data_IF_298560149479
#
_entry.id   IF_298560149479
#
_cell.length_a   1.000
_cell.length_b   1.000
_cell.length_c   1.000
_cell.angle_alpha   90.00
_cell.angle_beta   90.00
_cell.angle_gamma   90.00
#
_symmetry.space_group_name_H-M   'P 1'
#
loop_
_entity.id
_entity.type
_entity.pdbx_description
1 polymer ?
#
# COMPACT_ATOMS: atom_id res chain seq x y z
N UNK A 1 -15.10 12.89 -17.51
CA UNK A 1 -15.16 11.15 -17.14
C UNK A 1 -14.59 10.86 -17.30
N UNK A 2 -13.15 10.37 -16.13
CA UNK A 2 -11.76 9.84 -16.31
C UNK A 2 -11.89 8.48 -15.75
N UNK A 3 -11.81 7.26 -15.80
CA UNK A 3 -11.82 5.97 -15.23
C UNK A 3 -10.93 6.09 -14.78
N UNK A 4 -9.96 6.14 -13.80
CA UNK A 4 -8.62 5.37 -13.06
C UNK A 4 -8.98 4.37 -12.41
N UNK A 5 -8.41 3.19 -13.66
CA UNK A 5 -8.37 2.29 -13.45
C UNK A 5 -7.27 1.52 -12.41
N UNK A 6 -7.43 1.28 -10.81
CA UNK A 6 -6.70 0.54 -10.14
C UNK A 6 -5.62 -0.59 -10.42
N UNK A 7 -4.33 -0.48 -10.70
CA UNK A 7 -3.20 -1.45 -11.58
C UNK A 7 -3.03 -2.46 -10.31
N UNK A 8 -4.23 -3.03 -8.61
CA UNK A 8 -4.21 -3.72 -8.31
C UNK A 8 -4.68 -5.24 -8.92
N UNK A 9 -5.83 -4.58 -10.10
CA UNK A 9 -6.81 -6.26 -10.34
C UNK A 9 -5.84 -6.93 -10.97
N UNK A 10 -4.55 -6.71 -11.73
CA UNK A 10 -3.97 -7.29 -12.51
C UNK A 10 -2.73 -8.35 -11.79
N UNK A 11 -2.72 -8.27 -10.58
CA UNK A 11 -1.86 -9.25 -10.13
C UNK A 11 -2.75 -10.76 -9.94
N UNK A 12 -4.21 -10.95 -9.91
CA UNK A 12 -4.77 -11.64 -9.28
C UNK A 12 -5.21 -12.87 -10.80
N UNK A 13 -4.89 -12.30 -11.94
CA UNK A 13 -5.33 -13.36 -12.71
C UNK A 13 -3.88 -14.51 -13.41
N UNK A 14 -2.78 -13.76 -12.63
CA UNK A 14 -1.47 -15.13 -12.96
C UNK A 14 -1.55 -15.85 -12.21
N UNK A 15 -2.94 -16.90 -12.19
CA UNK A 15 -3.11 -18.46 -11.54
C UNK A 15 -2.63 -19.09 -12.00
N UNK A 16 -1.50 -20.21 -12.56
CA UNK A 16 -0.90 -20.69 -13.73
C UNK A 16 -2.25 -22.13 -13.47
N UNK A 17 -2.97 -21.77 -14.52
CA UNK A 17 -3.85 -23.07 -15.23
C UNK A 17 -3.25 -24.31 -14.98
N UNK A 18 -3.53 -25.23 -14.24
CA UNK A 18 -3.27 -26.73 -14.17
C UNK A 18 -3.11 -27.42 -15.40
N UNK A 19 -2.31 -27.70 -15.59
CA UNK A 19 -2.21 -28.43 -17.30
C UNK A 19 -3.09 -29.32 -16.93
N UNK A 20 -3.96 -29.54 -18.13
CA UNK A 20 -4.92 -31.03 -17.62
C UNK A 20 -3.55 -32.05 -18.47
N UNK A 21 -3.66 -32.73 -17.32
CA UNK A 21 -3.00 -34.46 -17.63
C UNK A 21 -3.94 -34.75 -19.18
N UNK A 22 -3.51 -34.57 -19.68
CA UNK A 22 -3.98 -35.65 -20.78
C UNK A 22 -4.46 -36.93 -20.64
N UNK A 23 -5.40 -37.36 -20.88
CA UNK A 23 -6.21 -38.39 -20.35
C UNK A 23 -5.30 -39.27 -21.47
N UNK A 24 -5.17 -40.69 -21.36
CA UNK A 24 -3.96 -41.50 -22.39
C UNK A 24 -5.80 -42.25 -22.47
N UNK A 25 -5.79 -42.14 -23.71
CA UNK A 25 -6.93 -42.93 -24.66
C UNK A 25 -5.98 -44.52 -24.59
N UNK A 26 -6.72 -45.17 -24.30
CA UNK A 26 -6.33 -46.51 -24.39
C UNK A 26 -7.04 -46.61 -25.54
N UNK A 27 -6.34 -47.12 -26.49
CA UNK A 27 -6.06 -47.76 -28.22
C UNK A 27 -7.21 -49.09 -27.50
N UNK A 28 -8.21 -49.06 -27.59
CA UNK A 28 -8.89 -50.82 -27.55
C UNK A 28 -8.35 -51.20 -29.23
N UNK A 29 -7.79 -52.07 -29.38
CA UNK A 29 -8.61 -53.25 -30.29
C UNK A 29 -7.79 -53.31 -31.72
N UNK A 30 -6.48 -53.70 -31.92
CA UNK A 30 -6.83 -54.99 -33.17
C UNK A 30 -5.60 -55.45 -33.15
N UNK A 31 -4.98 -56.84 -32.75
CA UNK A 31 -4.15 -57.53 -32.62
C UNK A 31 -4.29 -58.52 -31.63
N UNK A 32 -4.31 -59.85 -32.05
CA UNK A 32 -4.42 -61.21 -31.30
C UNK A 32 -3.58 -61.58 -30.89
N UNK A 33 -3.47 -61.82 -29.79
CA UNK A 33 -2.26 -62.51 -29.07
C UNK A 33 -2.89 -63.33 -27.76
N UNK A 34 -2.38 -64.76 -27.64
CA UNK A 34 -3.01 -64.74 -26.37
C UNK A 34 -2.07 -65.44 -24.86
N UNK A 35 -2.70 -65.12 -23.63
CA UNK A 35 -2.22 -65.66 -22.70
C UNK A 35 -2.06 -64.74 -21.21
N UNK A 36 -2.35 -65.10 -20.05
CA UNK A 36 -1.67 -64.25 -19.21
C UNK A 36 -2.91 -63.65 -17.60
N UNK A 37 -3.67 -63.92 -17.63
CA UNK A 37 -4.69 -63.50 -16.49
C UNK A 37 -3.77 -62.75 -15.60
N UNK A 38 -3.16 -61.04 -15.96
CA UNK A 38 -2.39 -60.76 -15.02
C UNK A 38 -2.79 -60.61 -13.04
N UNK A 39 -2.18 -61.66 -12.44
CA UNK A 39 -2.31 -62.07 -10.97
C UNK A 39 -2.62 -60.40 -10.71
N UNK A 40 -3.74 -60.59 -9.50
CA UNK A 40 -3.74 -59.32 -8.78
C UNK A 40 -2.98 -58.60 -8.22
N UNK A 41 -1.80 -57.78 -8.90
CA UNK A 41 -1.19 -56.77 -8.45
C UNK A 41 -1.13 -56.11 -7.11
N UNK A 42 -0.67 -56.69 -5.98
CA UNK A 42 -0.91 -55.92 -4.80
C UNK A 42 -0.68 -54.75 -4.94
N UNK A 43 -1.25 -53.44 -4.57
CA UNK A 43 -1.36 -52.32 -4.90
C UNK A 43 -1.11 -51.55 -3.72
N UNK A 44 0.16 -51.24 -3.59
CA UNK A 44 0.61 -50.50 -2.35
C UNK A 44 -0.38 -49.61 -1.45
N UNK A 45 -1.29 -49.30 -0.75
CA UNK A 45 -2.12 -48.56 0.05
C UNK A 45 -0.92 -47.31 -0.38
N UNK A 46 -1.62 -46.31 -1.03
CA UNK A 46 -1.38 -44.74 -1.44
C UNK A 46 -0.56 -44.47 -0.04
N UNK A 47 0.62 -43.36 -0.29
CA UNK A 47 0.97 -42.53 0.59
C UNK A 47 0.22 -41.65 1.44
N UNK A 48 -1.13 -41.54 1.07
CA UNK A 48 -2.02 -40.58 1.66
C UNK A 48 -2.64 -41.35 3.01
N UNK A 49 -2.87 -43.05 3.04
CA UNK A 49 -2.97 -43.59 3.67
C UNK A 49 -1.87 -43.53 5.33
N UNK A 50 -0.73 -43.58 5.01
CA UNK A 50 0.20 -43.22 5.92
C UNK A 50 0.30 -42.11 6.87
N UNK A 51 -0.01 -40.78 5.75
CA UNK A 51 -0.43 -39.49 6.00
C UNK A 51 -1.27 -39.70 7.20
N UNK A 52 -2.69 -40.16 6.92
CA UNK A 52 -4.12 -40.45 7.55
C UNK A 52 -3.41 -40.76 9.04
N UNK A 53 -2.63 -42.14 8.72
CA UNK A 53 -2.38 -43.02 10.05
C UNK A 53 -1.64 -42.74 11.08
N UNK A 54 -0.44 -41.53 10.17
CA UNK A 54 0.22 -40.06 11.29
C UNK A 54 -0.83 -39.05 12.09
N UNK A 55 -1.89 -38.95 11.12
CA UNK A 55 -2.75 -38.14 11.92
C UNK A 55 -3.34 -38.36 13.24
N UNK A 56 -3.88 -39.26 13.71
CA UNK A 56 -4.21 -39.75 14.10
C UNK A 56 -3.74 -39.56 15.78
N UNK A 57 -2.48 -40.31 15.96
CA UNK A 57 -1.62 -39.86 16.93
C UNK A 57 -1.18 -38.49 17.05
N UNK A 58 -1.15 -37.23 16.07
CA UNK A 58 -0.74 -36.34 15.98
C UNK A 58 -2.17 -35.59 16.58
N UNK A 59 -3.32 -35.73 16.41
CA UNK A 59 -4.99 -35.21 16.53
C UNK A 59 -5.18 -35.67 18.07
N UNK A 60 -4.17 -36.72 18.36
CA UNK A 60 -4.83 -36.84 20.19
C UNK A 60 -3.77 -36.31 20.90
N UNK A 61 -2.36 -35.99 20.60
CA UNK A 61 -1.19 -35.56 20.94
C UNK A 61 -1.61 -33.72 20.96
N UNK A 62 -2.60 -33.21 20.07
CA UNK A 62 -2.65 -31.67 20.12
C UNK A 62 -4.09 -31.44 21.16
N UNK A 63 -5.01 -32.54 20.91
CA UNK A 63 -5.75 -32.93 22.08
C UNK A 63 -6.11 -32.50 23.44
N UNK A 64 -4.55 -33.38 23.77
CA UNK A 64 -4.31 -33.43 25.19
C UNK A 64 -3.61 -32.35 25.48
N UNK A 65 -2.95 -31.85 24.33
CA UNK A 65 -1.50 -30.49 24.93
C UNK A 65 -3.00 -29.16 24.80
N UNK A 66 -4.02 -29.21 24.16
CA UNK A 66 -4.67 -28.30 24.15
C UNK A 66 -5.71 -27.88 25.64
N UNK A 67 -6.03 -29.01 25.98
CA UNK A 67 -6.58 -29.17 27.45
C UNK A 67 -6.02 -28.18 28.45
N UNK A 68 -7.02 -27.38 29.21
CA UNK A 68 -6.43 -26.89 29.98
C UNK A 68 -6.00 -27.66 31.72
N UNK A 69 -5.40 -27.25 31.95
CA UNK A 69 -4.94 -28.04 33.67
C UNK A 69 -6.29 -27.60 34.75
N UNK A 70 -6.21 -29.06 35.01
CA UNK A 70 -7.10 -28.85 36.58
C UNK A 70 -6.79 -27.22 37.34
N UNK A 71 -6.09 -26.56 37.53
CA UNK A 71 -5.60 -25.52 38.17
C UNK A 71 -5.85 -24.65 37.31
N UNK A 72 -6.84 -24.73 36.16
CA UNK A 72 -7.12 -22.99 35.15
C UNK A 72 -5.58 -22.73 34.42
N UNK A 73 -4.23 -23.20 34.86
CA UNK A 73 -3.18 -22.91 34.19
C UNK A 73 -3.57 -22.90 32.81
N UNK A 74 -2.35 -21.82 32.04
CA UNK A 74 -2.57 -21.98 30.31
C UNK A 74 -1.69 -22.90 30.03
N UNK A 75 -2.23 -23.90 29.31
CA UNK A 75 -1.19 -24.66 28.41
C UNK A 75 0.19 -24.29 27.78
N UNK A 76 0.78 -25.70 27.79
CA UNK A 76 2.39 -25.36 26.76
C UNK A 76 1.88 -24.51 25.57
N UNK A 77 0.71 -24.71 24.73
CA UNK A 77 0.82 -24.21 23.50
C UNK A 77 0.07 -22.67 23.54
N UNK A 78 -0.78 -22.71 24.57
CA UNK A 78 -1.13 -20.92 25.04
C UNK A 78 0.00 -20.49 25.46
N UNK A 79 0.80 -20.79 26.16
CA UNK A 79 1.78 -19.72 26.45
C UNK A 79 2.97 -19.91 25.30
N UNK A 80 3.26 -20.69 24.32
CA UNK A 80 3.78 -20.45 22.73
C UNK A 80 2.51 -19.61 22.45
N UNK A 81 1.33 -19.62 22.01
CA UNK A 81 0.65 -18.36 21.50
C UNK A 81 1.19 -17.32 21.89
N UNK A 82 1.21 -17.14 23.29
CA UNK A 82 1.62 -15.50 23.85
C UNK A 82 2.49 -15.07 23.82
N UNK A 83 3.61 -15.86 23.60
CA UNK A 83 4.78 -15.37 23.26
C UNK A 83 5.13 -15.32 21.83
N UNK A 84 4.16 -15.39 20.48
CA UNK A 84 3.67 -15.22 19.32
C UNK A 84 3.25 -13.68 19.28
N UNK A 85 2.18 -13.39 20.54
CA UNK A 85 1.15 -11.94 20.56
C UNK A 85 1.91 -10.87 20.31
N UNK A 86 3.03 -10.46 20.71
CA UNK A 86 3.74 -9.60 20.15
C UNK A 86 4.11 -9.25 18.90
N UNK A 87 4.42 -10.08 18.12
CA UNK A 87 4.42 -10.07 16.90
C UNK A 87 3.11 -9.96 16.03
N UNK A 88 2.06 -10.18 16.41
CA UNK A 88 0.73 -9.49 16.07
C UNK A 88 0.49 -7.94 16.28
N UNK A 89 0.96 -7.93 17.46
CA UNK A 89 0.46 -6.75 17.96
C UNK A 89 1.33 -5.72 17.16
N UNK A 90 2.96 -5.94 16.70
CA UNK A 90 3.87 -5.00 15.90
C UNK A 90 3.48 -5.11 14.55
N UNK A 91 3.11 -6.35 14.03
CA UNK A 91 2.24 -6.22 12.68
C UNK A 91 0.99 -5.31 12.10
N UNK A 92 0.20 -5.46 13.48
CA UNK A 92 -0.82 -4.81 13.74
C UNK A 92 -0.52 -3.21 13.55
N UNK A 93 0.52 -2.80 14.61
CA UNK A 93 0.72 -1.73 14.78
C UNK A 93 1.11 -0.52 13.31
N UNK A 94 1.96 -1.47 12.42
CA UNK A 94 2.69 -1.92 11.20
C UNK A 94 1.91 -0.86 10.05
N UNK A 95 0.52 -1.98 10.42
CA UNK A 95 -0.43 -1.67 9.08
C UNK A 95 -1.53 -0.86 9.61
N UNK A 96 -1.19 -0.11 10.77
CA UNK A 96 -2.16 0.70 11.09
C UNK A 96 -1.47 2.26 10.66
N UNK A 97 -0.25 2.27 10.91
CA UNK A 97 0.70 3.05 10.49
C UNK A 97 0.49 3.76 8.81
N UNK A 98 0.27 2.18 7.71
CA UNK A 98 0.55 2.12 6.88
C UNK A 98 -1.00 2.80 5.98
N UNK A 99 -2.28 2.42 7.13
CA UNK A 99 -3.32 2.62 6.68
C UNK A 99 -3.36 4.51 6.82
N UNK A 100 -3.05 4.71 7.66
CA UNK A 100 -2.99 6.17 8.43
C UNK A 100 -2.29 6.98 7.44
N UNK A 101 -1.49 6.58 6.82
CA UNK A 101 -0.11 7.31 6.01
C UNK A 101 -0.61 7.14 4.84
N UNK A 102 -1.85 6.31 4.53
CA UNK A 102 -2.47 6.10 2.58
C UNK A 102 -3.81 6.94 3.09
N UNK A 103 -4.66 7.27 4.13
CA UNK A 103 -5.71 8.41 4.43
C UNK A 103 -4.81 9.89 4.30
N UNK A 104 -3.79 9.92 5.18
CA UNK A 104 -3.48 11.54 5.30
C UNK A 104 -3.18 11.68 3.55
N UNK A 105 -2.15 10.80 2.70
CA UNK A 105 -2.12 11.33 1.44
C UNK A 105 -2.98 11.72 0.20
N UNK A 106 -3.88 10.52 0.80
CA UNK A 106 -5.40 11.39 0.29
C UNK A 106 -6.15 12.24 0.74
N UNK A 107 -6.29 12.58 1.87
CA UNK A 107 -6.36 13.82 2.38
C UNK A 107 -5.91 14.96 1.54
N UNK A 108 -4.27 14.97 1.79
CA UNK A 108 -3.67 16.11 1.15
C UNK A 108 -3.96 16.48 0.04
N UNK A 109 -4.21 15.19 -1.26
CA UNK A 109 -4.15 15.62 -2.68
C UNK A 109 -5.64 15.60 -2.80
N UNK A 110 -6.85 15.85 -2.04
CA UNK A 110 -8.10 15.96 -1.99
C UNK A 110 -7.75 17.49 -1.24
N UNK A 111 -6.75 17.73 -0.81
CA UNK A 111 -7.12 19.83 -0.53
C UNK A 111 -6.21 20.26 -1.15
N UNK A 112 -5.31 19.69 -1.98
CA UNK A 112 -4.34 20.19 -3.27
C UNK A 112 -4.93 20.55 -4.71
N UNK A 113 -6.40 19.54 -4.86
CA UNK A 113 -7.05 19.55 -5.61
C UNK A 113 -7.98 20.18 -5.80
N UNK A 114 -8.61 20.58 -4.68
CA UNK A 114 -9.84 21.53 -4.76
C UNK A 114 -9.44 22.84 -3.95
N UNK A 115 -8.47 22.69 -3.63
CA UNK A 115 -7.79 24.69 -2.98
C UNK A 115 -7.91 25.37 -3.94
N UNK A 116 -8.20 26.21 -4.35
CA UNK A 116 -7.69 26.93 -5.62
C UNK A 116 -6.91 28.32 -4.94
N UNK A 117 -5.50 27.83 -5.01
CA UNK A 117 -3.99 28.70 -5.09
C UNK A 117 -4.41 30.02 -5.37
N UNK A 118 -3.78 30.78 -5.54
CA UNK A 118 -3.42 31.88 -5.38
C UNK A 118 -3.22 31.92 -6.65
N UNK A 119 -3.46 32.89 -7.72
CA UNK A 119 -3.08 32.41 -9.30
C UNK A 119 -1.74 34.08 -8.86
N UNK A 120 -1.15 34.64 -8.32
CA UNK A 120 -0.41 35.26 -8.20
C UNK A 120 0.36 34.78 -6.64
N UNK A 121 2.01 35.06 -7.10
CA UNK A 121 2.57 34.32 -5.98
C UNK A 121 3.27 36.09 -5.44
N UNK A 122 3.03 36.19 -4.48
CA UNK A 122 3.79 37.39 -3.27
C UNK A 122 5.11 37.39 -2.95
N UNK A 123 5.92 37.89 -3.87
CA UNK A 123 6.94 37.93 -3.63
C UNK A 123 7.68 39.32 -2.87
N UNK A 124 8.54 38.98 -1.58
CA UNK A 124 9.28 39.55 -0.94
C UNK A 124 9.75 40.59 -1.40
N UNK A 125 10.12 41.00 -2.75
CA UNK A 125 11.14 41.95 -3.66
C UNK A 125 10.57 41.83 -5.14
N UNK A 126 10.79 42.80 -5.73
CA UNK A 126 10.46 43.01 -6.96
C UNK A 126 11.41 42.78 -7.66
N UNK A 127 12.60 42.76 -7.18
CA UNK A 127 14.08 42.32 -8.52
C UNK A 127 14.04 40.48 -8.44
N UNK A 128 13.01 39.90 -7.70
CA UNK A 128 13.86 38.55 -8.19
C UNK A 128 13.24 38.11 -9.67
N UNK A 129 11.99 38.91 -10.34
CA UNK A 129 12.04 38.77 -11.70
C UNK A 129 12.95 38.57 -12.31
N UNK A 130 13.86 39.36 -12.09
CA UNK A 130 15.50 39.83 -13.22
C UNK A 130 16.64 38.46 -12.62
N UNK A 131 16.30 37.44 -11.39
CA UNK A 131 17.38 36.95 -11.17
C UNK A 131 17.64 35.56 -12.06
N UNK A 132 17.92 36.16 -13.07
CA UNK A 132 18.43 35.40 -14.58
C UNK A 132 19.99 35.52 -15.13
N UNK A 133 20.27 34.79 -16.00
CA UNK A 133 21.50 34.77 -16.74
C UNK A 133 21.13 36.26 -18.01
N UNK A 134 21.77 36.69 -17.85
CA UNK A 134 21.63 38.71 -18.02
C UNK A 134 21.99 38.22 -20.31
N UNK A 135 21.85 36.78 -20.91
CA UNK A 135 22.68 36.33 -21.91
C UNK A 135 21.43 35.04 -22.38
N UNK A 136 20.66 35.25 -23.34
CA UNK A 136 19.79 34.46 -23.89
C UNK A 136 18.57 34.62 -23.30
N UNK A 137 17.84 35.38 -23.25
CA UNK A 137 16.28 35.75 -23.19
C UNK A 137 15.73 36.08 -24.61
N UNK A 138 14.60 35.82 -24.64
CA UNK A 138 13.88 35.32 -25.78
C UNK A 138 13.06 36.98 -25.67
N UNK A 139 12.93 37.84 -27.13
CA UNK A 139 13.05 38.90 -27.37
C UNK A 139 11.52 39.28 -26.62
N UNK A 140 11.05 40.04 -25.53
CA UNK A 140 9.71 39.79 -25.32
C UNK A 140 9.34 39.54 -23.62
N UNK A 141 10.28 38.39 -23.44
CA UNK A 141 10.62 37.85 -21.76
C UNK A 141 10.86 38.45 -20.95
N UNK A 142 12.24 39.86 -21.66
CA UNK A 142 13.02 40.62 -20.58
C UNK A 142 12.25 41.59 -19.78
N UNK A 143 12.24 41.53 -18.31
CA UNK A 143 11.56 42.45 -17.55
C UNK A 143 10.27 43.04 -17.67
N UNK A 144 9.35 42.42 -17.94
CA UNK A 144 7.56 43.11 -18.33
C UNK A 144 7.71 44.62 -17.29
N UNK A 145 7.40 45.74 -16.99
CA UNK A 145 7.54 46.90 -17.03
C UNK A 145 7.71 46.55 -15.38
N UNK A 146 9.18 46.85 -14.42
CA UNK A 146 9.02 46.78 -13.14
C UNK A 146 8.63 47.56 -12.58
N UNK A 147 8.55 48.66 -13.18
CA UNK A 147 7.65 50.00 -12.58
C UNK A 147 6.45 49.87 -12.34
N UNK A 148 6.04 49.24 -12.82
CA UNK A 148 4.28 48.92 -12.47
C UNK A 148 4.42 48.64 -11.41
N UNK A 149 5.06 47.16 -11.15
CA UNK A 149 5.02 46.28 -9.46
C UNK A 149 5.74 46.72 -8.53
N UNK A 150 6.97 47.80 -8.60
CA UNK A 150 7.30 48.65 -8.04
C UNK A 150 6.22 49.69 -7.44
N UNK A 151 5.56 50.35 -7.93
CA UNK A 151 4.68 51.28 -7.44
C UNK A 151 3.21 50.29 -7.02
N UNK A 152 2.54 49.25 -7.28
CA UNK A 152 2.23 48.42 -6.30
C UNK A 152 2.76 48.06 -5.28
N UNK A 153 4.07 47.52 -4.89
CA UNK A 153 4.69 47.41 -3.61
C UNK A 153 5.36 48.55 -2.76
N UNK A 154 5.67 49.50 -3.18
CA UNK A 154 5.59 50.55 -2.61
C UNK A 154 4.00 51.30 -1.86
N UNK A 155 2.73 51.38 -3.02
CA UNK A 155 1.49 51.48 -2.07
C UNK A 155 1.43 50.18 -1.24
N UNK A 156 1.52 49.20 -1.51
CA UNK A 156 1.47 48.27 -0.42
C UNK A 156 2.16 48.40 1.07
N UNK A 157 3.46 48.63 0.85
CA UNK A 157 4.41 49.22 2.04
C UNK A 157 3.82 49.98 3.11
N UNK A 158 2.87 51.54 2.39
CA UNK A 158 2.77 52.65 2.98
C UNK A 158 1.28 51.77 3.39
N UNK A 159 0.67 51.60 2.90
CA UNK A 159 -0.87 50.55 3.71
C UNK A 159 -0.25 50.30 4.93
N UNK A 160 0.86 49.43 4.68
CA UNK A 160 1.03 48.39 5.82
C UNK A 160 1.60 49.19 7.06
N UNK A 161 2.64 50.13 6.78
CA UNK A 161 2.98 51.37 7.86
C UNK A 161 2.14 52.22 8.33
N UNK A 162 1.08 52.16 8.11
CA UNK A 162 -0.12 53.11 8.53
C UNK A 162 -0.70 52.13 9.54
N UNK A 163 -1.38 50.58 9.08
CA UNK A 163 -1.43 49.67 9.62
C UNK A 163 -0.85 49.70 11.26
N UNK A 164 0.42 49.58 10.68
CA UNK A 164 1.38 49.40 12.04
C UNK A 164 1.06 50.72 13.10
N UNK A 165 1.14 51.77 12.33
CA UNK A 165 1.56 53.27 13.21
C UNK A 165 0.04 53.37 13.70
N UNK A 166 -1.30 52.80 13.02
CA UNK A 166 -2.51 53.07 14.05
C UNK A 166 -2.25 51.76 15.24
N UNK A 167 -1.93 50.77 14.95
CA UNK A 167 -1.88 49.81 15.89
C UNK A 167 -0.96 50.22 16.81
N UNK A 168 0.31 50.94 16.92
CA UNK A 168 1.26 51.15 18.10
C UNK A 168 0.46 52.46 18.40
N UNK A 169 -0.20 53.29 18.07
CA UNK A 169 -1.08 54.58 18.76
C UNK A 169 -2.36 54.14 19.51
N UNK A 170 -3.02 52.90 18.87
CA UNK A 170 -4.14 52.38 19.97
C UNK A 170 -3.80 51.68 20.99
N UNK A 171 -2.36 51.23 21.30
CA UNK A 171 -1.87 50.22 22.43
C UNK A 171 -1.15 51.47 22.94
N UNK A 172 -0.75 52.40 22.80
CA UNK A 172 -0.42 53.78 23.50
C UNK A 172 -1.08 54.71 25.01
N UNK A 173 -2.68 54.65 23.98
CA UNK A 173 -3.98 54.59 24.73
C UNK A 173 -4.35 53.99 25.70
#
# INVERSE_FOLDING_TARGET
MLALRPKAVRAAERIPTAVSRGTRRYASGHGADHGHHAEPKAEPLGPQLWILLAAIPISVGVYKMSKPDKDGKTTGLTQLMDKYSSYKEAYAARNTLHTNMSEQAAFDSNLYKNSKGSKHVDLRFPEIFNTGSPYNIVAGQSARGIDEMVAHYQKVNVDADERRSKALAAKEN
#
